data_IF_627109080049
#
_entry.id   IF_627109080049
#
_cell.length_a   1.000
_cell.length_b   1.000
_cell.length_c   1.000
_cell.angle_alpha   90.00
_cell.angle_beta   90.00
_cell.angle_gamma   90.00
#
_symmetry.space_group_name_H-M   'P 1'
#
loop_
_entity.id
_entity.type
_entity.pdbx_description
1 polymer ?
#
# COMPACT_ATOMS: atom_id res chain seq x y z
N UNK A 1 -8.67 19.10 3.73
CA UNK A 1 -7.99 18.99 2.29
C UNK A 1 -7.97 18.91 1.31
N UNK A 2 -7.61 20.24 0.53
CA UNK A 2 -8.22 20.60 -1.07
C UNK A 2 -7.86 19.95 -1.92
N UNK A 3 -8.35 18.88 -2.35
CA UNK A 3 -8.43 17.82 -3.58
C UNK A 3 -7.62 18.89 -4.71
N UNK A 4 -6.74 19.18 -4.59
CA UNK A 4 -6.21 20.28 -5.73
C UNK A 4 -4.89 19.85 -6.97
N UNK A 5 -5.33 19.84 -7.67
CA UNK A 5 -4.56 19.14 -9.19
C UNK A 5 -2.80 19.87 -9.14
N UNK A 6 -2.63 21.18 -8.55
CA UNK A 6 -1.50 21.86 -8.47
C UNK A 6 -1.27 23.15 -7.90
N UNK A 7 0.09 23.32 -7.85
CA UNK A 7 1.22 24.18 -6.86
C UNK A 7 -0.27 25.80 -7.41
N UNK A 8 -0.53 25.75 -8.86
CA UNK A 8 -1.65 27.35 -9.34
C UNK A 8 -3.08 27.31 -8.14
N UNK A 9 -3.59 26.00 -8.08
CA UNK A 9 -4.57 25.98 -7.19
C UNK A 9 -4.61 25.90 -6.22
N UNK A 10 -3.59 25.42 -5.79
CA UNK A 10 -2.60 25.96 -4.18
C UNK A 10 -3.22 27.48 -4.03
N UNK A 11 -2.02 28.38 -4.93
CA UNK A 11 -2.17 29.78 -4.42
C UNK A 11 -3.08 30.48 -4.52
N UNK A 12 -4.34 29.81 -5.58
CA UNK A 12 -5.39 30.68 -5.72
C UNK A 12 -6.71 30.35 -4.62
N UNK A 13 -6.37 29.42 -3.72
CA UNK A 13 -7.25 29.00 -2.51
C UNK A 13 -7.02 29.91 -1.67
N UNK A 14 -6.14 30.24 -1.01
CA UNK A 14 -6.37 31.64 0.23
C UNK A 14 -6.71 32.22 0.06
N UNK A 15 -7.20 33.03 -1.39
CA UNK A 15 -8.15 34.22 -1.94
C UNK A 15 -8.91 33.88 -1.54
N UNK A 16 -10.07 32.85 -1.54
CA UNK A 16 -11.51 32.24 -1.38
C UNK A 16 -11.71 31.95 -0.23
N UNK A 17 -10.79 31.98 0.74
CA UNK A 17 -11.08 31.25 2.30
C UNK A 17 -9.93 32.17 3.20
N UNK A 18 -9.63 33.91 2.91
CA UNK A 18 -8.63 34.31 3.66
C UNK A 18 -8.99 34.38 5.19
N UNK A 19 -10.03 34.31 5.72
CA UNK A 19 -10.84 34.26 7.36
C UNK A 19 -10.47 33.39 7.90
N UNK A 20 -10.02 32.16 7.05
CA UNK A 20 -9.91 30.75 7.69
C UNK A 20 -8.27 30.49 7.60
N UNK A 21 -7.73 31.13 7.05
CA UNK A 21 -6.48 30.87 7.28
C UNK A 21 -5.56 31.89 7.90
N UNK A 22 -5.98 32.73 8.17
CA UNK A 22 -5.60 33.28 9.98
C UNK A 22 -5.62 32.32 10.72
N UNK A 23 -6.54 31.56 11.42
CA UNK A 23 -6.40 31.03 12.85
C UNK A 23 -5.10 29.61 12.39
N UNK A 24 -4.64 29.07 11.25
CA UNK A 24 -3.46 28.15 11.75
C UNK A 24 -2.29 29.27 10.98
N UNK A 25 -2.05 30.46 11.36
CA UNK A 25 -1.45 31.05 10.70
C UNK A 25 -0.67 30.98 9.37
N UNK A 26 -1.22 30.59 7.99
CA UNK A 26 -1.16 30.33 6.70
C UNK A 26 -1.10 31.89 5.88
N UNK A 27 0.23 31.94 5.52
CA UNK A 27 -0.19 33.11 4.74
C UNK A 27 -0.07 32.84 3.03
N UNK A 28 -0.71 33.97 2.42
CA UNK A 28 -1.10 33.76 0.59
C UNK A 28 0.71 33.12 0.46
N UNK A 29 1.22 32.22 0.01
CA UNK A 29 2.23 31.66 -1.07
C UNK A 29 2.55 31.68 -2.54
N UNK A 30 3.47 32.16 -3.28
CA UNK A 30 3.12 32.37 -4.71
C UNK A 30 3.38 30.54 -4.93
N UNK A 31 3.28 30.28 -6.41
CA UNK A 31 3.49 28.73 -6.94
C UNK A 31 4.96 28.91 -6.63
N UNK A 32 5.77 30.12 -7.03
CA UNK A 32 7.15 29.72 -7.60
C UNK A 32 7.86 29.56 -5.81
N UNK A 33 7.50 30.20 -5.01
CA UNK A 33 8.06 29.71 -3.74
C UNK A 33 7.85 28.44 -3.13
N UNK A 34 6.54 27.73 -3.32
CA UNK A 34 6.27 26.52 -3.33
C UNK A 34 6.87 25.41 -4.06
N UNK A 35 7.21 25.70 -4.97
CA UNK A 35 8.20 25.00 -6.22
C UNK A 35 9.29 25.14 -5.70
N UNK A 36 9.85 26.10 -5.99
CA UNK A 36 11.16 26.17 -4.96
C UNK A 36 11.52 25.11 -3.88
N UNK A 37 10.36 25.59 -2.66
CA UNK A 37 10.64 24.78 -1.92
C UNK A 37 10.67 23.51 -2.10
N UNK A 38 10.11 22.84 -2.73
CA UNK A 38 9.98 21.42 -3.18
C UNK A 38 10.92 20.54 -3.97
N UNK A 39 11.72 21.78 -4.46
CA UNK A 39 12.82 21.23 -5.39
C UNK A 39 14.26 21.19 -4.51
N UNK A 40 13.91 22.70 -3.28
CA UNK A 40 15.27 22.27 -2.14
C UNK A 40 15.39 21.49 -1.30
N UNK A 41 13.94 21.29 -0.58
CA UNK A 41 13.61 20.54 0.41
C UNK A 41 14.14 19.29 0.28
N UNK A 42 14.83 17.85 1.20
CA UNK A 42 14.66 17.17 1.01
C UNK A 42 13.43 16.10 1.61
N UNK A 43 13.44 15.20 0.86
CA UNK A 43 11.99 14.25 0.90
C UNK A 43 11.55 13.46 1.83
N UNK A 44 13.15 13.63 2.43
CA UNK A 44 12.98 12.43 3.99
C UNK A 44 11.97 13.42 5.02
N UNK A 45 12.14 14.87 4.60
CA UNK A 45 11.44 15.39 5.73
C UNK A 45 9.54 15.30 5.76
N UNK A 46 9.44 14.78 4.66
CA UNK A 46 7.99 14.49 4.32
C UNK A 46 7.95 12.63 4.63
N UNK A 47 8.82 12.13 4.06
CA UNK A 47 8.32 10.79 4.30
C UNK A 47 8.60 10.34 6.49
N UNK A 48 9.78 11.32 6.94
CA UNK A 48 9.39 11.40 8.74
C UNK A 48 8.54 12.33 8.98
N UNK A 49 7.75 13.09 8.53
CA UNK A 49 6.13 13.84 8.44
C UNK A 49 5.27 12.90 8.49
N UNK A 50 5.24 11.60 7.29
CA UNK A 50 4.36 10.85 7.02
C UNK A 50 4.37 9.72 8.10
N UNK A 51 5.86 9.08 8.17
CA UNK A 51 5.64 8.44 9.36
C UNK A 51 5.05 8.91 10.84
N UNK A 52 5.31 10.17 11.29
CA UNK A 52 4.97 10.50 12.64
C UNK A 52 3.25 10.56 12.54
N UNK A 53 2.80 10.72 11.34
CA UNK A 53 1.34 10.92 11.17
C UNK A 53 0.88 9.74 11.29
N UNK A 54 1.07 8.28 10.48
CA UNK A 54 0.95 6.85 10.76
C UNK A 54 1.29 6.38 12.26
N UNK A 55 1.75 6.91 13.18
CA UNK A 55 2.44 6.83 14.98
C UNK A 55 1.13 7.13 15.49
N UNK A 56 0.56 8.01 14.90
CA UNK A 56 -0.69 8.98 15.17
C UNK A 56 -1.80 8.27 15.06
N UNK A 57 -1.89 7.92 14.32
CA UNK A 57 -3.10 7.12 13.37
C UNK A 57 -3.31 5.99 14.17
N UNK A 58 -1.90 5.16 14.54
CA UNK A 58 -2.72 3.65 15.04
C UNK A 58 -2.84 3.84 16.25
N UNK A 59 -2.46 4.64 17.17
CA UNK A 59 -2.96 4.96 18.28
C UNK A 59 -4.49 5.46 18.73
N UNK A 60 -5.08 6.32 17.72
CA UNK A 60 -6.38 6.54 17.54
C UNK A 60 -7.16 5.00 16.98
N UNK A 61 -6.39 4.57 16.54
CA UNK A 61 -7.94 3.20 15.74
C UNK A 61 -7.03 2.25 16.95
N UNK A 62 -6.71 2.50 17.80
CA UNK A 62 -6.12 0.92 18.60
C UNK A 62 -7.32 0.25 18.69
N UNK A 63 -8.70 0.80 18.89
CA UNK A 63 -9.90 -0.08 19.95
C UNK A 63 -10.55 -0.03 18.26
N UNK A 64 -10.27 0.68 16.94
CA UNK A 64 -11.12 -0.75 15.68
C UNK A 64 -11.24 -1.75 15.77
N UNK A 65 -12.13 -2.42 15.76
CA UNK A 65 -12.83 -3.75 15.05
C UNK A 65 -12.72 -4.02 13.49
N UNK A 66 -12.28 -5.27 13.24
CA UNK A 66 -12.79 -5.65 11.36
C UNK A 66 -14.10 -5.97 11.98
N UNK A 67 -14.70 -5.76 10.98
CA UNK A 67 -16.05 -6.19 10.56
C UNK A 67 -16.01 -7.27 10.05
N UNK A 68 -15.39 -8.73 10.30
CA UNK A 68 -15.30 -9.84 10.40
C UNK A 68 -14.80 -10.26 11.99
N UNK A 69 -15.26 -11.42 12.74
CA UNK A 69 -14.83 -12.14 13.67
C UNK A 69 -13.46 -12.85 13.71
N UNK A 70 -12.30 -11.74 13.50
CA UNK A 70 -11.41 -11.97 13.60
C UNK A 70 -10.23 -10.90 14.41
N UNK A 71 -9.50 -11.45 15.81
CA UNK A 71 -8.63 -10.62 16.73
C UNK A 71 -7.38 -10.32 16.52
N UNK A 72 -6.83 -10.63 15.56
CA UNK A 72 -5.43 -10.99 14.94
C UNK A 72 -5.09 -9.86 14.07
N UNK A 73 -4.24 -9.69 13.58
CA UNK A 73 -4.08 -8.52 12.86
C UNK A 73 -4.27 -8.53 11.51
N UNK A 74 -4.79 -7.83 10.79
CA UNK A 74 -4.90 -8.02 9.07
C UNK A 74 -4.20 -7.33 8.21
N UNK A 75 -3.37 -7.44 7.41
CA UNK A 75 -2.71 -6.54 6.53
C UNK A 75 -3.41 -6.75 4.82
N UNK A 76 -3.03 -5.85 4.45
CA UNK A 76 -3.21 -5.94 2.84
C UNK A 76 -1.87 -5.35 1.93
N UNK A 77 -1.64 -6.20 1.48
CA UNK A 77 -0.36 -5.64 0.38
C UNK A 77 -0.99 -5.36 -1.10
N UNK A 78 -0.43 -4.35 -1.21
CA UNK A 78 -0.51 -4.42 -2.81
C UNK A 78 0.32 -2.77 -3.55
N UNK A 79 0.27 -3.16 -5.10
CA UNK A 79 1.20 -1.74 -5.49
C UNK A 79 0.28 -0.99 -6.29
N UNK A 80 0.81 0.58 -6.50
CA UNK A 80 -0.13 1.49 -7.08
C UNK A 80 1.11 2.25 -8.05
N UNK A 81 0.82 2.04 -9.53
CA UNK A 81 1.83 2.69 -10.96
C UNK A 81 1.41 3.70 -10.33
N UNK A 82 2.08 4.94 -9.91
CA UNK A 82 2.45 6.01 -10.24
C UNK A 82 2.98 6.65 -11.56
N UNK A 83 2.03 6.77 -12.66
CA UNK A 83 3.09 7.36 -14.41
C UNK A 83 3.03 9.21 -14.19
N UNK A 84 4.61 9.15 -14.43
CA UNK A 84 5.88 10.61 -14.46
C UNK A 84 5.84 10.82 -15.47
N UNK A 85 6.01 12.31 -16.09
CA UNK A 85 6.41 13.16 -17.10
C UNK A 85 7.96 12.26 -16.60
N UNK A 86 8.52 11.44 -18.30
CA UNK A 86 10.07 11.29 -18.54
C UNK A 86 10.99 12.73 -18.27
N UNK A 87 10.20 13.95 -18.85
CA UNK A 87 11.27 14.95 -18.95
C UNK A 87 11.67 15.23 -17.89
N UNK A 88 10.89 15.03 -16.54
CA UNK A 88 10.99 15.24 -14.97
C UNK A 88 11.90 14.46 -14.10
N UNK A 89 11.59 12.84 -14.97
CA UNK A 89 12.08 11.72 -14.14
C UNK A 89 13.09 10.78 -15.19
N UNK A 90 13.90 11.21 -16.11
CA UNK A 90 14.55 10.33 -16.83
C UNK A 90 14.95 9.07 -16.19
N UNK A 91 15.18 9.09 -15.08
CA UNK A 91 15.34 7.36 -14.68
C UNK A 91 14.46 6.43 -14.57
N UNK A 92 12.74 7.06 -14.21
CA UNK A 92 11.66 6.00 -14.38
C UNK A 92 11.49 5.75 -15.87
N UNK A 93 11.92 5.08 -16.08
CA UNK A 93 11.14 4.17 -17.24
C UNK A 93 10.25 3.38 -17.39
N UNK A 94 8.86 3.43 -18.07
CA UNK A 94 8.24 2.39 -17.98
C UNK A 94 8.18 1.78 -19.25
N UNK A 95 7.85 0.80 -19.61
CA UNK A 95 7.44 0.40 -20.89
C UNK A 95 6.58 1.01 -21.66
N UNK A 96 6.48 0.96 -22.91
CA UNK A 96 6.14 1.78 -23.96
C UNK A 96 6.72 3.23 -23.88
N UNK A 97 7.66 3.69 -23.26
CA UNK A 97 7.90 5.24 -23.54
C UNK A 97 7.58 6.47 -22.05
N UNK A 98 6.70 5.79 -21.56
CA UNK A 98 6.03 6.72 -20.26
C UNK A 98 6.93 6.37 -18.58
N UNK A 99 7.33 7.47 -17.96
CA UNK A 99 7.87 7.36 -17.12
C UNK A 99 6.74 6.78 -16.11
N UNK A 100 7.99 6.27 -14.57
CA UNK A 100 6.79 5.76 -13.97
C UNK A 100 7.55 5.22 -12.38
N UNK A 101 6.90 5.31 -11.40
CA UNK A 101 6.98 4.70 -10.28
C UNK A 101 6.17 3.62 -9.85
N UNK A 102 6.66 2.49 -8.93
CA UNK A 102 5.01 1.84 -7.97
C UNK A 102 5.42 2.10 -6.94
N UNK A 103 4.29 2.21 -6.06
CA UNK A 103 4.07 2.43 -4.63
C UNK A 103 3.17 1.10 -4.21
N UNK A 104 4.30 0.31 -3.40
CA UNK A 104 4.10 -0.68 -2.62
C UNK A 104 3.41 -0.36 -1.33
N UNK A 105 2.73 -0.32 -0.73
CA UNK A 105 1.65 -0.58 0.11
C UNK A 105 1.83 -1.29 1.06
N UNK A 106 1.72 -1.54 2.23
CA UNK A 106 1.02 -2.47 3.61
C UNK A 106 0.45 -1.77 4.50
N UNK A 107 -0.66 -2.28 3.88
CA UNK A 107 -1.84 -1.48 5.16
C UNK A 107 -2.88 -2.36 6.40
N UNK A 108 -2.99 -1.76 7.22
CA UNK A 108 -3.70 -2.51 8.69
C UNK A 108 -4.81 -2.17 8.00
N UNK A 109 -5.52 -3.06 8.00
CA UNK A 109 -7.05 -3.22 7.47
C UNK A 109 -7.90 -3.01 8.88
N UNK A 110 -7.52 -2.70 9.91
CA UNK A 110 -8.08 -2.62 11.49
C UNK A 110 -8.53 -0.67 11.63
N UNK A 111 -7.48 0.16 10.87
CA UNK A 111 -7.92 1.16 10.63
C UNK A 111 -7.83 2.05 9.70
N UNK A 112 -7.35 0.95 8.54
CA UNK A 112 -6.89 1.39 6.81
C UNK A 112 -5.58 2.65 7.05
N UNK A 113 -4.48 2.17 7.80
CA UNK A 113 -3.55 2.61 8.08
C UNK A 113 -2.51 1.85 7.43
N UNK A 114 -2.03 2.99 6.44
CA UNK A 114 -0.27 2.26 5.72
C UNK A 114 0.41 1.95 6.92
N UNK A 115 1.30 0.71 6.86
CA UNK A 115 2.56 0.78 7.97
C UNK A 115 3.99 0.64 7.28
N UNK A 116 4.01 0.20 6.20
CA UNK A 116 5.19 -0.01 4.85
C UNK A 116 4.68 0.33 4.04
N UNK A 117 5.58 1.48 3.55
CA UNK A 117 5.67 2.25 2.21
C UNK A 117 6.97 1.61 1.35
N UNK A 118 6.98 1.56 0.57
CA UNK A 118 7.83 0.94 -0.62
C UNK A 118 7.79 1.75 -1.96
N UNK A 119 9.21 2.36 -2.78
CA UNK A 119 8.73 3.25 -3.82
C UNK A 119 9.95 2.33 -4.75
N UNK A 120 9.47 1.61 -5.99
CA UNK A 120 10.52 1.33 -6.35
C UNK A 120 10.37 1.93 -8.37
N UNK A 121 11.27 1.82 -8.96
CA UNK A 121 11.46 1.52 -10.76
C UNK A 121 9.96 0.71 -11.05
N UNK A 122 9.12 1.67 -12.13
CA UNK A 122 7.79 0.88 -12.14
C UNK A 122 8.18 -0.61 -12.76
N UNK A 123 9.60 -1.00 -13.34
CA UNK A 123 10.05 -2.21 -13.81
C UNK A 123 10.55 -3.52 -13.50
N UNK A 124 10.49 -2.85 -12.05
CA UNK A 124 10.75 -3.91 -10.85
C UNK A 124 9.12 -4.79 -10.22
N UNK A 125 9.62 -6.09 -10.57
CA UNK A 125 8.78 -7.41 -10.34
C UNK A 125 8.13 -6.94 -9.26
N UNK A 126 7.22 -7.11 -8.75
CA UNK A 126 6.47 -6.83 -7.32
C UNK A 126 6.75 -7.96 -6.41
N UNK A 127 7.10 -9.33 -6.80
CA UNK A 127 8.04 -10.50 -5.86
C UNK A 127 8.72 -10.23 -5.64
N UNK A 128 9.76 -8.97 -5.96
CA UNK A 128 10.57 -8.73 -4.45
C UNK A 128 10.62 -7.94 -3.99
N UNK A 129 9.84 -6.85 -3.91
CA UNK A 129 9.28 -6.20 -2.50
C UNK A 129 8.96 -6.74 -1.34
N UNK A 130 8.29 -8.00 -1.62
CA UNK A 130 7.55 -8.90 -0.54
C UNK A 130 8.55 -9.08 0.51
N UNK A 131 10.32 -9.31 0.05
CA UNK A 131 10.76 -10.17 1.27
C UNK A 131 11.16 -8.74 2.18
N UNK A 132 10.70 -7.69 1.58
CA UNK A 132 11.04 -6.20 3.00
C UNK A 132 9.93 -5.91 3.45
N UNK A 133 8.62 -6.77 3.53
CA UNK A 133 7.36 -6.37 4.41
C UNK A 133 7.66 -6.96 5.94
N UNK A 134 7.32 -5.77 6.56
CA UNK A 134 8.01 -6.47 7.99
C UNK A 134 6.46 -7.37 8.30
N UNK A 135 7.07 -8.42 8.43
CA UNK A 135 6.40 -10.13 9.29
C UNK A 135 6.14 -9.76 10.63
N UNK A 136 4.68 -10.16 11.14
CA UNK A 136 4.07 -9.93 12.47
C UNK A 136 4.02 -11.42 12.72
N UNK A 137 4.03 -12.36 13.85
CA UNK A 137 3.63 -13.25 14.04
C UNK A 137 2.14 -13.53 14.43
N UNK A 138 1.39 -14.24 13.93
CA UNK A 138 0.15 -14.26 14.41
C UNK A 138 -1.03 -13.22 12.96
N UNK A 139 0.08 -13.05 12.18
CA UNK A 139 -0.82 -11.87 11.85
C UNK A 139 -1.36 -12.76 10.11
N UNK A 140 -2.32 -12.26 9.48
CA UNK A 140 -2.90 -12.12 8.09
C UNK A 140 -2.49 -11.54 6.82
N UNK A 141 -1.94 -11.94 5.73
CA UNK A 141 -1.27 -11.20 4.56
C UNK A 141 -2.40 -11.27 3.53
N UNK A 142 -2.94 -10.43 3.08
CA UNK A 142 -3.67 -10.35 1.61
C UNK A 142 -3.12 -10.01 1.15
N UNK A 143 -2.55 -10.60 -0.47
CA UNK A 143 -2.18 -9.71 -1.37
C UNK A 143 -3.07 -10.60 -2.73
N UNK A 144 -2.48 -10.39 -3.88
CA UNK A 144 -2.93 -10.51 -5.07
C UNK A 144 -1.68 -11.62 -5.50
N UNK A 145 -2.69 -12.29 -6.73
CA UNK A 145 -1.98 -13.57 -7.02
C UNK A 145 -0.10 -13.10 -8.33
N UNK A 146 -0.44 -11.46 -8.39
CA UNK A 146 0.75 -11.44 -9.14
C UNK A 146 2.13 -11.46 -8.08
N UNK A 147 1.93 -11.47 -6.86
CA UNK A 147 3.41 -11.68 -5.81
C UNK A 147 3.45 -13.21 -4.95
N UNK A 148 2.40 -14.22 -5.88
CA UNK A 148 2.79 -15.45 -5.49
C UNK A 148 4.20 -16.14 -6.22
N UNK A 149 4.66 -16.25 -5.06
CA UNK A 149 6.25 -16.98 -5.45
C UNK A 149 6.43 -18.26 -4.33
N UNK A 150 5.84 -19.22 -4.06
CA UNK A 150 5.89 -19.93 -2.52
C UNK A 150 6.72 -20.14 -1.62
N UNK A 151 8.03 -19.81 -2.67
CA UNK A 151 9.34 -20.37 -2.18
C UNK A 151 9.67 -19.14 -0.99
N UNK A 152 9.15 -18.19 -1.26
CA UNK A 152 9.09 -16.87 -0.66
C UNK A 152 7.93 -16.86 0.34
N UNK A 153 6.64 -17.28 0.14
CA UNK A 153 5.73 -17.09 0.71
C UNK A 153 6.40 -18.03 1.74
N UNK A 154 6.49 -18.77 1.88
CA UNK A 154 6.70 -19.93 2.75
C UNK A 154 8.17 -19.67 3.59
N UNK A 155 9.15 -18.86 3.03
CA UNK A 155 10.29 -18.52 3.75
C UNK A 155 9.87 -17.16 4.96
N UNK A 156 9.21 -16.31 3.91
CA UNK A 156 8.92 -14.95 4.72
C UNK A 156 7.94 -14.85 5.97
N UNK A 157 6.69 -15.71 5.25
CA UNK A 157 5.48 -15.77 6.13
C UNK A 157 5.70 -16.85 6.93
N UNK A 158 5.57 -18.56 6.41
CA UNK A 158 5.35 -19.52 7.41
C UNK A 158 6.63 -19.70 8.12
N UNK A 159 7.68 -19.66 8.09
CA UNK A 159 8.88 -19.62 9.33
C UNK A 159 8.91 -18.28 10.40
N UNK A 160 7.79 -17.12 9.86
CA UNK A 160 7.83 -16.28 11.06
C UNK A 160 6.63 -16.74 11.44
N UNK A 161 5.59 -17.67 11.52
CA UNK A 161 4.67 -17.66 11.78
C UNK A 161 3.33 -16.87 11.97
N UNK A 162 3.32 -16.37 10.23
CA UNK A 162 2.12 -15.51 9.69
C UNK A 162 1.42 -16.65 8.64
N UNK A 163 0.35 -15.75 8.45
CA UNK A 163 -0.57 -16.66 7.22
C UNK A 163 -0.73 -15.31 6.17
N UNK A 164 -1.25 -16.29 5.25
CA UNK A 164 -0.94 -15.27 3.77
C UNK A 164 -2.40 -15.84 3.13
N UNK A 165 -3.14 -15.08 2.67
CA UNK A 165 -4.14 -14.96 1.85
C UNK A 165 -4.38 -14.67 0.09
N UNK A 166 -4.19 -15.17 -0.76
CA UNK A 166 -4.30 -14.85 -2.40
C UNK A 166 -4.98 -15.66 -3.05
N UNK A 167 -5.27 -15.20 -4.16
CA UNK A 167 -5.97 -15.60 -5.45
C UNK A 167 -4.94 -16.75 -5.68
N UNK A 168 -5.42 -17.95 -6.32
CA UNK A 168 -4.48 -19.21 -6.84
C UNK A 168 -4.27 -18.30 -8.13
N UNK A 169 -3.00 -18.67 -8.56
CA UNK A 169 -3.07 -18.81 -10.50
C UNK A 169 -3.20 -19.88 -11.40
N UNK A 170 -3.91 -19.66 -12.10
CA UNK A 170 -4.49 -20.56 -13.11
C UNK A 170 -3.95 -21.14 -13.81
N UNK A 171 -2.67 -21.53 -13.28
CA UNK A 171 -1.37 -22.35 -13.96
C UNK A 171 -0.95 -23.24 -12.42
N UNK A 172 -1.69 -23.09 -11.41
CA UNK A 172 -1.25 -23.72 -9.82
C UNK A 172 -1.41 -25.26 -10.35
N UNK A 173 -0.55 -26.09 -10.21
CA UNK A 173 -0.28 -27.49 -9.93
C UNK A 173 -0.74 -27.71 -8.37
N UNK A 174 -2.02 -28.74 -7.86
CA UNK A 174 -2.36 -29.23 -6.79
C UNK A 174 -3.18 -30.67 -7.16
N UNK A 175 -3.03 -31.50 -5.65
CA UNK A 175 -4.43 -32.44 -5.15
C UNK A 175 -4.69 -31.85 -4.04
N UNK A 176 -6.05 -31.94 -4.45
CA UNK A 176 -6.90 -31.99 -3.20
C UNK A 176 -6.87 -33.32 -2.49
N UNK A 177 -6.62 -33.08 -1.28
CA UNK A 177 -6.21 -33.96 0.16
C UNK A 177 -7.62 -34.06 0.96
N UNK A 178 -8.34 -33.22 0.64
CA UNK A 178 -9.53 -33.14 1.45
C UNK A 178 -10.17 -32.18 1.40
N UNK A 179 -11.69 -32.55 1.54
CA UNK A 179 -13.06 -31.54 1.04
C UNK A 179 -13.73 -31.42 2.06
N UNK A 180 -14.41 -30.05 2.20
CA UNK A 180 -15.43 -30.25 3.43
C UNK A 180 -16.81 -29.60 2.64
N UNK A 181 -18.48 -29.80 3.57
CA UNK A 181 -19.24 -29.53 2.98
C UNK A 181 -19.31 -27.99 2.95
N UNK A 182 -19.97 -27.27 2.33
CA UNK A 182 -19.76 -25.77 1.85
C UNK A 182 -21.55 -25.59 2.08
N UNK A 183 -22.43 -24.35 2.90
CA UNK A 183 -23.29 -23.71 1.93
C UNK A 183 -23.38 -23.12 1.09
N UNK A 184 -23.95 -23.66 -0.34
CA UNK A 184 -23.53 -22.51 -1.24
C UNK A 184 -24.61 -21.58 -1.61
N UNK A 185 -25.66 -21.69 -0.26
CA UNK A 185 -26.12 -20.03 -0.26
C UNK A 185 -25.16 -19.09 0.20
N UNK A 186 -24.01 -19.41 0.60
CA UNK A 186 -23.40 -17.96 1.11
C UNK A 186 -22.15 -17.52 0.40
N UNK A 187 -22.44 -18.41 -0.77
CA UNK A 187 -21.59 -18.32 -2.64
C UNK A 187 -20.35 -19.09 -2.27
N UNK A 188 -19.89 -19.89 -1.38
CA UNK A 188 -18.29 -20.85 -1.33
C UNK A 188 -19.22 -21.90 -2.54
N UNK A 189 -18.15 -21.87 -3.51
CA UNK A 189 -18.43 -23.18 -4.30
C UNK A 189 -17.29 -24.49 -3.37
N UNK A 190 -16.66 -24.25 -3.29
CA UNK A 190 -15.37 -25.66 -2.19
C UNK A 190 -14.91 -25.22 -1.59
N UNK A 191 -14.63 -25.84 -0.16
CA UNK A 191 -13.40 -25.77 0.39
C UNK A 191 -12.78 -26.96 0.94
N UNK A 192 -11.59 -26.88 0.26
CA UNK A 192 -10.94 -28.22 0.31
C UNK A 192 -9.38 -27.60 0.96
N UNK A 193 -9.02 -28.49 1.34
CA UNK A 193 -7.16 -29.07 1.65
C UNK A 193 -6.38 -29.28 0.01
N UNK A 194 -5.29 -28.48 0.02
CA UNK A 194 -5.12 -29.19 -1.24
C UNK A 194 -3.08 -29.13 -0.83
N UNK A 195 -2.51 -30.09 -1.34
CA UNK A 195 -1.19 -30.26 -1.60
C UNK A 195 -0.93 -29.60 -3.11
N UNK A 196 0.69 -28.82 -2.86
CA UNK A 196 1.11 -27.96 -4.00
C UNK A 196 1.85 -29.51 -5.03
N UNK A 197 1.57 -29.65 -6.23
CA UNK A 197 2.73 -30.78 -6.87
C UNK A 197 3.92 -30.29 -7.73
N UNK A 198 3.65 -28.79 -8.14
CA UNK A 198 4.78 -28.40 -8.99
C UNK A 198 6.09 -27.47 -8.41
#
# INVERSE_FOLDING_TARGET
>A
FTNRSGLRAIETTPDLCSQDLYRPGLKIMHKSTLAEANEKKDWRIYQDFGYVLIQKAKKLYEGEKLRIDLDEMVCAFDSSTIELCLTLCPWATLHHGNGGFKMHTLMDLKGSIPIFIRLTEASIHDSKVMDEIPVVANAYYLMDKGYVKFESLYKHFHQNHAWFVTRAKDNMLYVVTESREVDTQTGLISDETIQLTG
#
